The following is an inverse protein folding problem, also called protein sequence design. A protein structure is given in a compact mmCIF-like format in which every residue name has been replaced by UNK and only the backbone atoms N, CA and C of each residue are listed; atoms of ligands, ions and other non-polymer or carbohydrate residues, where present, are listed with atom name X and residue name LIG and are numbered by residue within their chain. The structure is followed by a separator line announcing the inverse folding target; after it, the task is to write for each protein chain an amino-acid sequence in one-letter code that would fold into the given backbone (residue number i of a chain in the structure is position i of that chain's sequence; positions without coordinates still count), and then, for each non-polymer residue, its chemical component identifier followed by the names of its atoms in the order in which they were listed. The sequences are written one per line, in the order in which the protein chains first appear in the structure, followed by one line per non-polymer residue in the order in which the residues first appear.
data_IF_601204557736
#
_entry.id   IF_601204557736
#
_cell.length_a   1.000
_cell.length_b   1.000
_cell.length_c   1.000
_cell.angle_alpha   90.00
_cell.angle_beta   90.00
_cell.angle_gamma   90.00
#
_symmetry.space_group_name_H-M   'P 1'
#
loop_
_entity.id
_entity.type
_entity.pdbx_description
1 polymer ?
#
# COMPACT_ATOMS: atom_id res chain seq x y z
N UNK A 1 -38.88 -52.49 -8.40
CA UNK A 1 -38.84 -50.90 -8.25
C UNK A 1 -37.71 -51.16 -9.70
N UNK A 2 -38.29 -49.63 -10.14
CA UNK A 2 -37.93 -49.16 -11.54
C UNK A 2 -35.93 -49.62 -11.32
N UNK A 3 -35.45 -49.89 -11.74
CA UNK A 3 -33.63 -50.05 -11.64
C UNK A 3 -33.07 -48.66 -12.15
N UNK A 4 -34.14 -47.50 -13.47
CA UNK A 4 -33.49 -46.77 -14.08
C UNK A 4 -34.30 -45.58 -12.71
N UNK A 5 -35.13 -45.26 -12.00
CA UNK A 5 -35.22 -44.63 -10.82
C UNK A 5 -34.33 -44.73 -9.77
N UNK A 6 -34.29 -45.72 -9.31
CA UNK A 6 -33.33 -46.30 -8.49
C UNK A 6 -31.67 -45.22 -8.78
N UNK A 7 -31.38 -45.67 -10.09
CA UNK A 7 -29.87 -45.36 -10.52
C UNK A 7 -30.35 -43.53 -10.36
N UNK A 8 -31.15 -43.26 -10.91
CA UNK A 8 -31.40 -41.75 -10.72
C UNK A 8 -31.41 -41.08 -9.55
N UNK A 9 -31.74 -41.58 -8.39
CA UNK A 9 -32.00 -41.32 -7.35
C UNK A 9 -30.54 -41.43 -6.58
N UNK A 10 -29.31 -42.58 -6.92
CA UNK A 10 -28.18 -42.51 -6.29
C UNK A 10 -27.34 -41.74 -7.35
N UNK A 11 -27.26 -41.21 -7.91
CA UNK A 11 -26.78 -39.76 -9.08
C UNK A 11 -27.24 -38.16 -8.42
N UNK A 12 -28.53 -38.53 -8.00
CA UNK A 12 -28.95 -37.19 -7.22
C UNK A 12 -28.22 -37.19 -6.03
N UNK A 13 -27.83 -38.00 -5.20
CA UNK A 13 -26.83 -38.14 -3.90
C UNK A 13 -25.35 -37.69 -4.13
N UNK A 14 -25.52 -38.29 -4.99
CA UNK A 14 -23.84 -38.07 -5.51
C UNK A 14 -23.52 -36.86 -6.02
N UNK A 15 -24.41 -36.04 -6.52
CA UNK A 15 -24.23 -34.74 -6.56
C UNK A 15 -24.00 -33.96 -5.55
N UNK A 16 -25.11 -34.25 -4.57
CA UNK A 16 -25.36 -33.53 -3.06
C UNK A 16 -23.74 -33.48 -2.52
N UNK A 17 -23.16 -34.67 -2.43
CA UNK A 17 -22.24 -34.72 -1.71
C UNK A 17 -20.83 -34.66 -2.63
N UNK A 18 -20.86 -34.40 -3.73
CA UNK A 18 -20.01 -33.91 -4.76
C UNK A 18 -20.17 -32.10 -4.47
N UNK A 19 -20.98 -31.82 -4.99
CA UNK A 19 -21.34 -30.76 -4.31
C UNK A 19 -20.48 -29.65 -2.98
N UNK A 20 -20.70 -30.68 -1.51
CA UNK A 20 -20.49 -30.29 -0.53
C UNK A 20 -19.15 -30.04 -0.40
N UNK A 21 -18.30 -31.15 -1.22
CA UNK A 21 -16.92 -31.55 -1.44
C UNK A 21 -16.31 -30.32 -2.10
N UNK A 22 -16.61 -29.76 -2.93
CA UNK A 22 -16.23 -28.68 -3.71
C UNK A 22 -16.43 -27.82 -3.07
N UNK A 23 -17.54 -27.36 -2.34
CA UNK A 23 -17.30 -26.14 -1.44
C UNK A 23 -16.38 -25.79 -0.31
N UNK A 24 -16.18 -26.89 0.23
CA UNK A 24 -15.35 -26.90 0.95
C UNK A 24 -13.93 -26.92 0.90
N UNK A 25 -13.85 -27.39 0.04
CA UNK A 25 -11.80 -27.21 -1.09
C UNK A 25 -12.09 -25.45 -1.80
N UNK A 26 -13.35 -25.20 -1.85
CA UNK A 26 -13.62 -23.40 -2.14
C UNK A 26 -13.70 -22.67 -1.31
N UNK A 27 -13.94 -22.82 0.17
CA UNK A 27 -13.81 -21.94 1.41
C UNK A 27 -12.78 -22.35 2.39
N UNK A 28 -11.73 -23.53 1.66
CA UNK A 28 -10.03 -23.74 2.25
C UNK A 28 -9.30 -22.96 1.14
N UNK A 29 -9.86 -22.65 -0.18
CA UNK A 29 -9.21 -21.73 -0.81
C UNK A 29 -9.09 -20.28 -0.27
N UNK A 30 -10.16 -20.00 -0.31
CA UNK A 30 -10.93 -17.99 -0.02
C UNK A 30 -9.81 -18.28 1.38
N UNK A 31 -10.01 -19.35 2.28
CA UNK A 31 -8.91 -18.84 3.67
C UNK A 31 -7.84 -18.72 3.50
N UNK A 32 -6.81 -19.50 2.14
CA UNK A 32 -5.81 -19.35 2.13
C UNK A 32 -5.22 -17.68 2.13
N UNK A 33 -3.97 -17.53 2.96
CA UNK A 33 -3.34 -16.56 3.36
C UNK A 33 -3.86 -15.82 4.04
N UNK A 34 -4.98 -15.81 4.91
CA UNK A 34 -5.75 -14.89 5.97
C UNK A 34 -5.11 -15.17 7.13
N UNK A 35 -4.28 -16.24 7.57
CA UNK A 35 -4.19 -16.53 8.89
C UNK A 35 -2.87 -16.42 9.11
N UNK A 36 -1.77 -15.43 8.39
CA UNK A 36 -0.50 -15.06 8.41
C UNK A 36 0.28 -16.22 8.08
N UNK A 37 0.04 -17.15 7.85
CA UNK A 37 0.58 -18.64 7.33
C UNK A 37 0.57 -18.78 5.54
N UNK A 38 0.76 -17.59 5.08
CA UNK A 38 0.27 -17.29 3.48
C UNK A 38 1.78 -18.43 3.00
N UNK A 39 2.66 -18.44 3.46
CA UNK A 39 3.82 -19.38 2.54
C UNK A 39 3.45 -20.79 2.65
N UNK A 40 3.20 -21.59 3.94
CA UNK A 40 3.11 -22.79 3.92
C UNK A 40 1.55 -22.79 3.69
N UNK A 41 0.02 -22.28 3.95
CA UNK A 41 -0.84 -22.66 3.21
C UNK A 41 -0.49 -22.51 1.33
N UNK A 42 -0.11 -21.18 0.95
CA UNK A 42 0.76 -21.16 -0.59
C UNK A 42 0.67 -22.81 -1.40
N UNK A 43 1.17 -23.60 -0.02
CA UNK A 43 2.08 -24.81 -0.85
C UNK A 43 1.12 -25.99 -1.10
N UNK A 44 -0.34 -25.58 -0.43
CA UNK A 44 -1.10 -26.73 -0.39
C UNK A 44 -2.64 -26.00 -1.73
N UNK A 45 -2.21 -24.65 -1.65
CA UNK A 45 -3.39 -24.42 -2.53
C UNK A 45 -3.45 -24.44 -4.33
N UNK A 46 -2.60 -25.76 -4.79
CA UNK A 46 -2.51 -26.20 -5.78
C UNK A 46 -3.03 -27.66 -5.51
N UNK A 47 -3.03 -28.53 -4.77
CA UNK A 47 -3.76 -29.30 -4.49
C UNK A 47 -5.15 -29.61 -3.83
N UNK A 48 -5.59 -28.53 -3.25
CA UNK A 48 -6.86 -27.95 -3.01
C UNK A 48 -7.59 -27.61 -4.63
N UNK A 49 -7.07 -26.94 -4.88
CA UNK A 49 -7.60 -26.84 -6.53
C UNK A 49 -7.81 -27.73 -7.17
N UNK A 50 -6.84 -28.57 -7.14
CA UNK A 50 -6.40 -29.97 -8.05
C UNK A 50 -8.02 -30.33 -7.42
N UNK A 51 -8.67 -30.92 -6.32
CA UNK A 51 -9.29 -31.45 -5.73
C UNK A 51 -11.12 -31.02 -6.10
N UNK A 52 -10.69 -29.55 -5.80
CA UNK A 52 -12.21 -28.70 -6.90
C UNK A 52 -12.52 -28.81 -8.29
N UNK A 53 -11.31 -28.47 -9.14
CA UNK A 53 -11.66 -28.84 -10.43
C UNK A 53 -11.46 -30.64 -10.54
N UNK A 54 -11.28 -31.26 -10.15
CA UNK A 54 -11.57 -33.19 -10.25
C UNK A 54 -13.31 -33.18 -9.68
N UNK A 55 -13.68 -32.34 -8.64
CA UNK A 55 -14.95 -32.42 -8.36
C UNK A 55 -15.53 -31.71 -9.13
N UNK A 56 -15.35 -30.87 -10.02
CA UNK A 56 -16.31 -29.92 -11.19
C UNK A 56 -16.67 -30.94 -11.94
N UNK A 57 -15.33 -31.76 -12.45
CA UNK A 57 -15.41 -32.77 -13.18
C UNK A 57 -16.29 -33.91 -13.56
N UNK A 58 -16.18 -34.53 -11.93
CA UNK A 58 -17.27 -35.35 -11.62
C UNK A 58 -18.53 -35.05 -11.58
N UNK A 59 -18.90 -33.71 -10.56
CA UNK A 59 -20.57 -32.93 -11.26
C UNK A 59 -20.69 -32.88 -12.54
N UNK A 60 -20.02 -32.64 -13.75
CA UNK A 60 -20.19 -32.66 -15.14
C UNK A 60 -20.85 -33.73 -15.68
N UNK A 61 -20.09 -35.28 -15.07
CA UNK A 61 -20.14 -36.42 -15.70
C UNK A 61 -21.45 -37.13 -15.22
N UNK A 62 -21.92 -36.14 -13.81
CA UNK A 62 -22.95 -36.88 -13.51
C UNK A 62 -24.37 -35.95 -14.22
N UNK A 63 -24.19 -34.63 -14.49
CA UNK A 63 -25.17 -34.12 -15.54
C UNK A 63 -25.22 -34.50 -16.72
N UNK A 64 -24.70 -35.57 -17.38
CA UNK A 64 -24.17 -36.35 -18.26
C UNK A 64 -25.20 -37.73 -17.97
N UNK A 65 -24.87 -38.05 -16.59
CA UNK A 65 -25.63 -39.22 -16.54
C UNK A 65 -26.66 -39.24 -16.00
N UNK A 66 -27.22 -38.16 -15.69
CA UNK A 66 -29.04 -37.92 -14.80
C UNK A 66 -29.16 -37.25 -16.59
N UNK A 67 -28.86 -36.91 -17.62
CA UNK A 67 -29.52 -36.71 -18.69
C UNK A 67 -29.87 -37.90 -19.69
N UNK A 68 -28.74 -39.29 -19.51
CA UNK A 68 -28.94 -40.27 -20.55
C UNK A 68 -30.00 -40.83 -19.17
N UNK A 69 -29.87 -41.26 -18.05
CA UNK A 69 -31.40 -42.17 -17.19
C UNK A 69 -32.50 -41.00 -17.36
N UNK A 70 -32.84 -39.82 -17.74
CA UNK A 70 -33.83 -38.97 -17.79
C UNK A 70 -34.51 -39.85 -19.31
N UNK A 71 -33.88 -40.37 -20.23
CA UNK A 71 -34.31 -40.37 -21.42
C UNK A 71 -35.41 -42.05 -21.05
N UNK A 72 -34.44 -42.84 -20.07
CA UNK A 72 -34.92 -44.16 -19.74
C UNK A 72 -36.28 -43.85 -19.16
N UNK A 73 -36.56 -42.94 -18.43
CA UNK A 73 -38.06 -43.29 -17.17
C UNK A 73 -38.96 -43.55 -17.45
N UNK A 74 -39.54 -44.21 -17.39
CA UNK A 74 -41.00 -44.98 -17.26
C UNK A 74 -42.28 -44.16 -17.08
N UNK A 75 -42.26 -42.44 -16.96
CA UNK A 75 -43.16 -41.83 -16.92
C UNK A 75 -42.63 -40.41 -17.26
N UNK A 76 -44.05 -39.76 -17.81
CA UNK A 76 -43.26 -38.47 -17.87
C UNK A 76 -43.48 -37.64 -17.29
N UNK A 77 -43.93 -37.67 -16.24
CA UNK A 77 -43.86 -36.49 -15.02
C UNK A 77 -42.02 -36.73 -13.93
N UNK A 78 -41.83 -38.31 -14.34
CA UNK A 78 -40.13 -38.51 -13.90
C UNK A 78 -39.32 -37.54 -14.85
N UNK A 79 -39.27 -37.93 -16.01
CA UNK A 79 -38.58 -37.45 -17.39
C UNK A 79 -38.60 -35.73 -16.76
N UNK A 80 -39.73 -35.18 -16.78
CA UNK A 80 -40.14 -33.54 -16.56
C UNK A 80 -39.19 -32.98 -15.27
N UNK A 81 -39.45 -34.41 -14.09
CA UNK A 81 -38.81 -33.89 -13.18
C UNK A 81 -37.11 -34.12 -13.25
N UNK A 82 -36.44 -35.00 -13.73
CA UNK A 82 -35.52 -35.21 -14.16
C UNK A 82 -34.81 -33.97 -14.54
N UNK A 83 -35.34 -33.36 -15.77
CA UNK A 83 -35.03 -32.29 -16.72
C UNK A 83 -35.17 -30.77 -15.52
N UNK A 84 -35.59 -30.54 -15.25
CA UNK A 84 -35.78 -29.44 -13.89
C UNK A 84 -34.51 -29.82 -13.01
N UNK A 85 -34.42 -30.38 -12.86
CA UNK A 85 -33.15 -31.27 -11.69
C UNK A 85 -31.70 -30.33 -12.66
N UNK A 86 -31.78 -31.07 -13.65
CA UNK A 86 -31.00 -30.86 -15.04
C UNK A 86 -30.25 -29.30 -14.96
N UNK A 87 -31.37 -29.05 -15.02
CA UNK A 87 -31.40 -27.39 -15.33
C UNK A 87 -31.02 -26.88 -13.74
N UNK A 88 -31.21 -26.91 -12.66
CA UNK A 88 -31.34 -26.59 -11.57
C UNK A 88 -29.80 -26.84 -11.16
N UNK A 89 -29.12 -28.04 -11.84
CA UNK A 89 -27.83 -28.50 -11.99
C UNK A 89 -26.86 -27.92 -12.57
N UNK A 90 -27.01 -26.99 -13.70
CA UNK A 90 -26.37 -26.73 -15.13
C UNK A 90 -25.89 -25.18 -14.10
N UNK A 91 -27.13 -24.53 -12.68
CA UNK A 91 -27.08 -23.22 -12.68
C UNK A 91 -25.98 -23.35 -11.56
N UNK A 92 -26.33 -24.26 -10.48
CA UNK A 92 -25.09 -24.45 -9.41
C UNK A 92 -23.85 -24.92 -10.22
N UNK A 93 -23.92 -25.58 -10.94
CA UNK A 93 -22.10 -25.90 -11.93
C UNK A 93 -21.81 -24.70 -12.25
N UNK A 94 -22.41 -23.70 -12.94
CA UNK A 94 -21.87 -22.40 -12.99
C UNK A 94 -21.27 -21.21 -12.14
N UNK A 95 -22.61 -21.47 -10.89
CA UNK A 95 -22.30 -20.54 -9.61
C UNK A 95 -21.21 -21.57 -8.75
N UNK A 96 -20.80 -22.45 -8.92
CA UNK A 96 -19.45 -22.94 -8.25
C UNK A 96 -18.03 -22.65 -8.70
N UNK A 97 -18.50 -22.97 -10.13
CA UNK A 97 -17.12 -22.89 -11.20
C UNK A 97 -16.84 -20.98 -10.77
N UNK A 98 -17.83 -20.00 -10.74
CA UNK A 98 -17.68 -18.58 -10.34
C UNK A 98 -17.00 -18.23 -9.30
N UNK A 99 -17.93 -19.24 -8.09
CA UNK A 99 -17.23 -18.78 -6.74
C UNK A 99 -15.54 -19.70 -6.53
N UNK A 100 -15.53 -20.68 -7.25
CA UNK A 100 -13.60 -21.77 -7.36
C UNK A 100 -12.85 -20.19 -7.57
N UNK A 101 -13.50 -19.64 -8.97
CA UNK A 101 -12.38 -18.54 -9.86
C UNK A 101 -12.64 -17.22 -9.30
N UNK A 102 -13.75 -16.89 -8.59
CA UNK A 102 -13.11 -15.64 -7.24
C UNK A 102 -12.55 -15.89 -6.11
N UNK A 103 -12.67 -17.26 -5.23
CA UNK A 103 -11.54 -17.90 -4.20
C UNK A 103 -10.11 -18.18 -4.88
N UNK A 104 -9.99 -18.36 -6.06
CA UNK A 104 -8.17 -18.58 -6.16
C UNK A 104 -7.84 -17.12 -6.58
N UNK A 105 -8.84 -16.22 -6.72
CA UNK A 105 -8.00 -14.39 -7.15
C UNK A 105 -7.93 -13.94 -5.63
N UNK A 106 -8.33 -14.39 -4.69
CA UNK A 106 -8.75 -14.00 -3.11
C UNK A 106 -7.97 -14.53 -2.20
N UNK A 107 -7.07 -15.60 -2.57
CA UNK A 107 -5.90 -16.55 -2.11
C UNK A 107 -4.70 -15.75 -2.56
N UNK A 108 -4.89 -15.80 -4.17
CA UNK A 108 -3.52 -15.17 -4.88
C UNK A 108 -3.24 -13.32 -4.36
N UNK A 109 -4.25 -12.74 -4.21
CA UNK A 109 -4.93 -11.71 -3.26
C UNK A 109 -3.71 -11.64 -2.13
N UNK A 110 -4.25 -12.24 -0.97
CA UNK A 110 -4.13 -12.62 0.63
C UNK A 110 -2.96 -13.13 0.40
N UNK A 111 -2.38 -14.41 -0.17
CA UNK A 111 -1.01 -14.69 -0.21
C UNK A 111 -0.06 -13.68 -0.51
N UNK A 112 -0.46 -12.85 -2.04
CA UNK A 112 0.51 -11.74 -1.89
C UNK A 112 0.52 -10.59 -0.83
N UNK A 113 -0.21 -10.36 -0.09
CA UNK A 113 -0.26 -9.46 0.80
C UNK A 113 0.34 -10.08 2.35
N UNK A 114 0.22 -11.07 2.46
CA UNK A 114 0.84 -12.17 3.67
C UNK A 114 2.46 -12.00 3.30
N UNK A 115 2.83 -12.13 2.13
CA UNK A 115 4.12 -12.45 1.75
C UNK A 115 4.83 -11.15 1.69
N UNK A 116 4.70 -9.73 1.44
CA UNK A 116 4.67 -8.17 1.53
C UNK A 116 4.67 -8.01 3.07
N UNK A 117 3.84 -8.14 3.47
CA UNK A 117 3.62 -7.92 5.18
C UNK A 117 4.72 -8.93 6.07
N UNK A 118 5.42 -10.16 5.85
CA UNK A 118 6.36 -11.30 5.67
C UNK A 118 8.30 -10.11 6.18
N UNK A 119 7.87 -9.89 4.45
CA UNK A 119 9.18 -8.96 3.93
C UNK A 119 9.37 -7.67 4.46
N UNK A 120 8.26 -6.71 5.37
CA UNK A 120 8.48 -5.66 5.65
C UNK A 120 8.91 -5.96 6.74
N UNK A 121 8.28 -6.82 7.80
CA UNK A 121 8.57 -7.09 8.99
C UNK A 121 10.32 -7.74 9.00
N UNK A 122 10.69 -8.49 8.44
CA UNK A 122 12.13 -8.88 8.26
C UNK A 122 13.12 -8.08 8.07
N UNK A 123 12.37 -6.68 7.03
CA UNK A 123 13.55 -5.45 6.76
C UNK A 123 13.00 -4.39 7.62
N UNK A 124 12.58 -4.48 8.96
CA UNK A 124 12.01 -3.46 9.92
C UNK A 124 11.36 -2.59 9.48
N UNK A 125 10.75 -2.89 7.82
CA UNK A 125 9.80 -1.45 7.33
C UNK A 125 8.58 -1.93 7.64
N UNK A 126 8.17 -2.47 8.42
CA UNK A 126 6.57 -2.36 8.99
C UNK A 126 6.06 -1.13 8.50
N UNK A 127 4.56 -0.46 8.67
CA UNK A 127 4.07 0.14 8.36
C UNK A 127 4.32 1.41 9.31
N UNK A 128 4.19 1.17 10.81
CA UNK A 128 4.54 1.81 11.36
C UNK A 128 6.05 2.65 12.05
N UNK A 129 7.05 1.40 11.14
CA UNK A 129 8.41 1.76 10.86
C UNK A 129 8.76 2.91 9.56
N UNK A 130 7.78 2.66 8.61
CA UNK A 130 7.87 3.75 7.88
C UNK A 130 7.63 5.16 7.82
N UNK A 131 6.08 4.48 8.52
CA UNK A 131 5.29 6.25 8.97
C UNK A 131 6.56 7.14 10.43
N UNK A 132 7.24 6.42 10.87
CA UNK A 132 8.50 6.96 11.93
C UNK A 132 9.57 7.52 10.99
N UNK A 133 9.65 6.90 10.16
CA UNK A 133 11.29 6.97 9.67
C UNK A 133 10.60 8.70 8.63
N UNK A 134 9.73 8.43 8.07
CA UNK A 134 9.12 9.60 7.68
C UNK A 134 8.85 10.76 8.23
N UNK A 135 8.70 10.31 9.76
CA UNK A 135 8.03 11.73 10.68
C UNK A 135 9.65 12.04 11.10
N UNK A 136 10.56 11.29 11.63
CA UNK A 136 11.73 11.72 11.76
C UNK A 136 12.48 12.49 10.48
N UNK A 137 12.68 11.66 9.39
CA UNK A 137 12.85 12.66 8.24
C UNK A 137 12.74 14.15 7.97
N UNK A 138 11.36 14.35 8.09
CA UNK A 138 10.53 15.86 8.26
C UNK A 138 11.01 16.37 9.05
N UNK A 139 11.26 15.85 10.72
CA UNK A 139 11.71 16.16 11.79
C UNK A 139 13.68 17.37 11.34
N UNK A 140 14.00 16.19 11.34
CA UNK A 140 15.70 16.74 11.13
C UNK A 140 15.56 17.07 9.47
N UNK A 141 14.89 17.28 8.78
CA UNK A 141 14.99 18.18 7.82
C UNK A 141 14.14 19.86 8.05
N UNK A 142 13.43 20.06 8.86
CA UNK A 142 13.18 21.22 9.95
C UNK A 142 14.33 21.52 10.38
N UNK A 143 14.70 20.57 11.33
CA UNK A 143 15.82 21.31 12.30
C UNK A 143 17.20 21.90 11.50
N UNK A 144 17.77 21.09 10.35
CA UNK A 144 18.60 21.30 9.19
C UNK A 144 18.26 22.84 8.85
N UNK A 145 16.96 23.48 8.25
CA UNK A 145 16.31 24.42 7.78
C UNK A 145 16.41 25.41 8.71
N UNK A 146 16.20 24.99 9.85
CA UNK A 146 16.03 26.35 11.01
C UNK A 146 18.01 26.85 11.26
N UNK A 147 18.55 25.61 11.27
CA UNK A 147 20.07 25.67 11.81
C UNK A 147 21.04 26.45 10.49
N UNK A 148 20.20 26.05 9.34
CA UNK A 148 21.10 26.93 7.87
C UNK A 148 20.39 28.38 7.92
N UNK A 149 18.76 28.55 8.35
CA UNK A 149 18.58 29.96 8.97
C UNK A 149 19.31 31.06 10.16
N UNK A 150 19.18 30.18 10.78
CA UNK A 150 20.19 30.37 12.15
C UNK A 150 21.24 31.02 11.84
N UNK A 151 22.79 29.93 10.88
CA UNK A 151 23.73 30.64 11.12
C UNK A 151 23.95 31.47 10.06
N UNK A 152 22.86 31.57 9.09
CA UNK A 152 22.61 33.21 7.96
C UNK A 152 22.58 34.49 8.83
N UNK A 153 21.76 33.83 9.27
CA UNK A 153 21.72 35.40 10.36
C UNK A 153 22.16 35.72 10.83
N UNK A 154 23.53 35.16 11.59
CA UNK A 154 24.41 35.21 12.38
C UNK A 154 25.30 35.58 12.07
N UNK A 155 25.96 34.89 10.65
CA UNK A 155 26.80 35.74 9.89
C UNK A 155 26.22 37.04 8.99
N UNK A 156 25.25 36.92 8.77
CA UNK A 156 24.87 38.41 8.09
C UNK A 156 25.17 39.70 9.05
N UNK A 157 24.66 39.30 10.77
CA UNK A 157 24.63 40.33 11.72
C UNK A 157 26.10 40.83 11.65
N UNK A 158 26.81 39.67 11.90
CA UNK A 158 28.42 39.84 12.22
C UNK A 158 29.16 41.18 11.26
N UNK A 159 28.90 40.33 9.96
CA UNK A 159 29.52 41.36 8.99
C UNK A 159 29.04 42.68 8.97
N UNK A 160 27.61 42.63 9.19
CA UNK A 160 26.71 43.66 9.59
C UNK A 160 27.70 45.02 10.49
N UNK A 161 27.80 44.27 11.67
CA UNK A 161 28.33 44.71 12.73
C UNK A 161 29.66 44.94 12.18
N UNK A 162 30.55 44.52 11.66
CA UNK A 162 32.26 45.31 11.60
C UNK A 162 32.06 45.62 10.30
N UNK A 163 31.15 46.44 9.34
CA UNK A 163 30.38 47.69 8.43
C UNK A 163 30.43 48.72 9.33
N UNK A 164 29.20 48.50 10.21
CA UNK A 164 29.14 49.33 10.88
C UNK A 164 30.37 49.84 11.85
N UNK A 165 30.67 49.15 12.53
CA UNK A 165 32.28 49.63 12.95
C UNK A 165 33.37 50.17 12.67
N UNK A 166 33.31 50.20 11.26
CA UNK A 166 34.51 50.28 10.38
C UNK A 166 34.07 51.75 10.30
N UNK A 167 32.61 51.93 9.76
CA UNK A 167 32.00 53.55 9.49
C UNK A 167 32.05 54.24 10.42
N UNK A 168 31.86 53.88 11.72
CA UNK A 168 31.57 54.29 12.88
C UNK A 168 33.59 54.75 13.32
N UNK A 169 34.24 54.41 13.17
CA UNK A 169 36.19 54.69 13.19
C UNK A 169 36.39 55.50 12.14
N UNK A 170 36.01 55.74 11.09
CA UNK A 170 35.69 56.44 9.53
C UNK A 170 35.44 57.91 10.02
N UNK A 171 34.63 57.76 10.65
CA UNK A 171 33.46 58.65 10.99
C UNK A 171 34.22 59.76 12.34
N UNK A 172 35.04 58.79 13.22
CA UNK A 172 35.72 59.56 13.97
C UNK A 172 36.73 60.22 13.81
N UNK A 173 37.39 59.70 12.79
CA UNK A 173 39.31 60.13 12.34
C UNK A 173 38.69 61.35 11.29
N UNK A 174 37.44 61.24 10.76
CA UNK A 174 37.13 62.72 9.84
C UNK A 174 36.97 63.33 10.84
N UNK A 175 36.12 63.36 11.93
CA UNK A 175 35.86 64.35 12.79
C UNK A 175 37.08 65.18 12.87
N UNK A 176 37.68 63.95 13.71
CA UNK A 176 39.24 64.62 14.36
C UNK A 176 39.85 65.66 13.14
N UNK A 177 39.89 65.24 11.86
CA UNK A 177 40.62 65.84 10.89
C UNK A 177 40.42 66.86 10.87
N UNK A 178 38.67 67.55 10.77
CA UNK A 178 38.11 68.41 10.15
C UNK A 178 38.19 69.55 11.77
N UNK A 179 38.30 69.08 13.05
CA UNK A 179 38.65 69.87 14.33
C UNK A 179 40.43 70.42 13.99
N UNK A 180 41.07 69.29 13.69
CA UNK A 180 42.62 69.53 13.23
C UNK A 180 42.70 70.29 12.28
N UNK A 181 42.17 70.52 11.10
CA UNK A 181 42.38 71.31 10.11
C UNK A 181 41.28 73.09 10.75
N UNK A 182 40.56 73.07 11.52
CA UNK A 182 39.60 74.06 12.17
C UNK A 182 40.44 74.81 13.19
N UNK A 183 41.24 73.97 13.96
CA UNK A 183 42.19 74.41 14.51
C UNK A 183 43.46 75.15 14.15
N UNK A 184 44.18 74.39 13.03
CA UNK A 184 45.23 75.23 12.17
C UNK A 184 44.63 76.51 11.49
N UNK A 185 43.52 76.44 11.16
CA UNK A 185 43.36 77.56 10.36
C UNK A 185 43.07 78.56 11.34
N UNK A 186 42.47 78.46 12.39
CA UNK A 186 42.26 79.60 13.62
C UNK A 186 43.50 80.14 13.91
N UNK A 187 44.67 79.37 14.00
CA UNK A 187 45.85 79.55 14.33
C UNK A 187 46.74 80.67 12.97
N UNK A 188 46.42 80.32 11.81
CA UNK A 188 46.41 80.98 10.63
C UNK A 188 45.61 82.47 10.45
N UNK A 189 44.35 81.92 10.50
CA UNK A 189 44.34 83.60 10.91
C UNK A 189 44.33 84.58 12.13
N UNK A 190 45.07 83.91 13.15
CA UNK A 190 45.20 84.82 14.24
C UNK A 190 47.25 85.51 14.13
N UNK A 191 47.48 84.49 13.25
CA UNK A 191 48.56 85.15 12.33
C UNK A 191 48.77 86.61 11.20
N UNK A 192 47.82 85.94 10.01
CA UNK A 192 46.79 87.38 9.35
C UNK A 192 46.93 88.36 10.20
N UNK A 193 45.95 88.70 10.96
CA UNK A 193 45.55 89.56 11.94
C UNK A 193 46.88 90.58 12.37
N UNK A 194 48.04 89.76 12.85
CA UNK A 194 49.13 90.35 13.46
C UNK A 194 50.28 90.71 12.43
N UNK A 195 49.40 90.69 10.82
CA UNK A 195 50.39 91.28 9.61
C UNK A 195 49.57 92.52 9.32
N UNK A 196 48.30 92.53 9.57
CA UNK A 196 47.71 93.93 8.64
C UNK A 196 47.63 94.90 9.75
N UNK A 197 48.75 94.90 10.70
CA UNK A 197 48.46 95.96 11.87
C UNK A 197 50.34 96.45 11.97
N UNK A 198 51.14 96.22 11.24
CA UNK A 198 52.26 96.78 10.39
C UNK A 198 52.03 98.08 9.54
#
# INVERSE_FOLDING_TARGET
MDEVAHAAGEVKKEWSQTVAQVMENVRAIEACGSSGRGTEEANALPRMNGAAQDGLASLRSLQFRLDLLAQQLSTEEEVQSAQSTLNSWKEQYESLRLSLRSANLQAKSNIRKAAKEERELLLGGGEESTIRRRNLQYAICLIVNLLFISRTKVGMTSAAESITESLRRTRQLMVQEVERSTNTLMTFGTFVNLIDIN
#
